data_IF_045738056985
#
_entry.id   IF_045738056985
#
_cell.length_a   1.000
_cell.length_b   1.000
_cell.length_c   1.000
_cell.angle_alpha   90.00
_cell.angle_beta   90.00
_cell.angle_gamma   90.00
#
_symmetry.space_group_name_H-M   'P 1'
#
loop_
_entity.id
_entity.type
_entity.pdbx_description
1 polymer ?
#
# COMPACT_ATOMS: atom_id res chain seq x y z
N UNK A 1 5.17 6.55 -1.88
CA UNK A 1 3.70 5.57 -1.77
C UNK A 1 3.15 5.53 -3.17
N UNK A 2 2.61 6.89 -3.79
CA UNK A 2 1.86 6.55 -4.81
C UNK A 2 2.12 5.95 -5.98
N UNK A 3 3.44 5.65 -6.45
CA UNK A 3 4.00 4.82 -7.00
C UNK A 3 3.11 3.35 -7.24
N UNK A 4 3.72 3.02 -5.86
CA UNK A 4 3.27 1.73 -5.22
C UNK A 4 2.02 1.34 -5.29
N UNK A 5 1.17 2.21 -4.76
CA UNK A 5 -0.37 1.95 -4.91
C UNK A 5 -1.13 1.90 -6.13
N UNK A 6 -0.25 2.66 -7.27
CA UNK A 6 -0.35 2.48 -8.58
C UNK A 6 -0.12 1.38 -9.38
N UNK A 7 1.04 0.78 -8.69
CA UNK A 7 1.77 -0.54 -9.28
C UNK A 7 1.02 -1.87 -8.92
N UNK A 8 0.52 -1.84 -7.40
CA UNK A 8 -0.75 -2.75 -6.80
C UNK A 8 -1.84 -2.94 -8.09
N UNK A 9 -2.61 -1.21 -8.01
CA UNK A 9 -3.65 -1.39 -8.88
C UNK A 9 -3.50 -2.04 -10.64
N UNK A 10 -2.39 -1.76 -11.23
CA UNK A 10 -1.72 -3.09 -12.08
C UNK A 10 -1.66 -3.95 -12.36
N UNK A 11 -1.39 -4.76 -11.28
CA UNK A 11 -0.89 -5.72 -10.72
C UNK A 11 -2.81 -6.98 -10.46
N UNK A 12 -3.12 -6.01 -9.86
CA UNK A 12 -5.01 -6.52 -9.70
C UNK A 12 -5.42 -6.29 -10.97
N UNK A 13 -5.33 -5.43 -12.15
CA UNK A 13 -6.11 -5.80 -13.11
C UNK A 13 -5.67 -6.67 -14.38
N UNK A 14 -4.24 -6.68 -13.88
CA UNK A 14 -3.63 -7.91 -15.21
C UNK A 14 -4.45 -9.12 -14.71
N UNK A 15 -4.25 -9.56 -13.57
CA UNK A 15 -5.05 -11.17 -13.05
C UNK A 15 -6.67 -10.99 -13.28
N UNK A 16 -7.07 -9.95 -13.47
CA UNK A 16 -8.56 -10.51 -13.99
C UNK A 16 -8.60 -10.46 -15.73
N UNK A 17 -7.83 -9.79 -16.30
CA UNK A 17 -7.43 -9.90 -17.84
C UNK A 17 -6.93 -10.94 -18.26
N UNK A 18 -6.38 -11.63 -17.64
CA UNK A 18 -5.49 -13.14 -18.01
C UNK A 18 -6.00 -14.38 -17.52
N UNK A 19 -6.38 -14.18 -16.32
CA UNK A 19 -7.37 -15.51 -15.78
C UNK A 19 -6.64 -16.61 -16.09
N UNK A 20 -5.43 -16.71 -15.22
CA UNK A 20 -4.65 -17.83 -14.82
C UNK A 20 -4.13 -18.05 -13.38
N UNK A 21 -4.17 -19.05 -13.37
CA UNK A 21 -3.26 -19.97 -11.89
C UNK A 21 -1.85 -19.16 -11.64
N UNK A 22 -1.27 -19.41 -12.52
CA UNK A 22 0.25 -18.89 -12.73
C UNK A 22 0.43 -17.06 -12.65
N UNK A 23 -0.46 -16.85 -13.34
CA UNK A 23 -0.44 -15.23 -13.08
C UNK A 23 -1.30 -14.53 -11.69
N UNK A 24 -1.45 -15.48 -11.18
CA UNK A 24 -2.02 -15.26 -9.95
C UNK A 24 -1.00 -15.10 -8.38
N UNK A 25 -0.02 -16.26 -9.19
CA UNK A 25 0.97 -16.14 -7.85
C UNK A 25 1.94 -15.14 -8.29
N UNK A 26 2.16 -15.06 -9.44
CA UNK A 26 3.02 -13.40 -10.04
C UNK A 26 1.92 -12.42 -9.33
N UNK A 27 1.19 -12.06 -9.70
CA UNK A 27 0.58 -10.64 -9.53
C UNK A 27 0.42 -10.47 -7.66
N UNK A 28 -0.13 -11.93 -6.78
CA UNK A 28 0.17 -11.57 -5.39
C UNK A 28 1.71 -11.41 -4.83
N UNK A 29 2.47 -12.05 -5.27
CA UNK A 29 4.11 -11.58 -4.90
C UNK A 29 4.09 -10.15 -5.36
N UNK A 30 4.03 -9.54 -6.82
CA UNK A 30 4.07 -8.44 -6.75
C UNK A 30 3.38 -7.22 -5.99
N UNK A 31 2.01 -7.83 -5.60
CA UNK A 31 0.82 -7.28 -4.33
C UNK A 31 1.88 -7.16 -3.21
N UNK A 32 2.44 -7.90 -2.65
CA UNK A 32 3.51 -8.17 -1.35
C UNK A 32 4.79 -7.47 -1.61
N UNK A 33 5.23 -7.74 -2.57
CA UNK A 33 6.68 -6.53 -2.36
C UNK A 33 6.12 -4.96 -2.06
N UNK A 34 4.46 -5.26 -2.93
CA UNK A 34 4.90 -2.94 -3.18
C UNK A 34 4.28 -2.76 -1.87
N UNK A 35 2.90 -3.67 -0.89
CA UNK A 35 2.84 -3.50 0.79
C UNK A 35 3.53 -3.46 1.10
N UNK A 36 4.95 -4.19 1.22
CA UNK A 36 6.18 -4.26 1.84
C UNK A 36 7.01 -2.78 2.42
N UNK A 37 6.73 -2.76 0.27
CA UNK A 37 7.42 -1.00 0.28
C UNK A 37 6.95 0.22 1.02
N UNK A 38 5.69 0.15 0.92
CA UNK A 38 4.38 0.92 1.46
C UNK A 38 4.65 0.43 3.11
N UNK A 39 4.96 -0.46 3.60
CA UNK A 39 5.15 -0.63 4.97
C UNK A 39 6.49 0.52 5.65
N UNK A 40 7.45 -0.16 4.45
CA UNK A 40 8.04 0.61 4.79
C UNK A 40 8.44 2.25 5.00
N UNK A 41 7.86 2.67 4.18
CA UNK A 41 7.83 4.42 3.94
C UNK A 41 7.10 4.73 5.04
N UNK A 42 5.89 3.79 5.44
CA UNK A 42 5.01 4.39 6.49
C UNK A 42 5.61 4.68 7.66
N UNK A 43 6.83 3.49 8.01
CA UNK A 43 7.85 3.57 9.26
C UNK A 43 8.01 5.35 9.54
N UNK A 44 8.72 5.80 8.47
CA UNK A 44 9.32 6.98 8.30
C UNK A 44 8.55 8.60 8.34
N UNK A 45 6.90 7.82 8.55
CA UNK A 45 6.05 9.12 8.54
C UNK A 45 5.97 9.44 10.04
N UNK A 46 6.14 10.79 10.08
CA UNK A 46 5.84 11.66 11.43
C UNK A 46 4.73 11.16 12.05
N UNK A 47 4.94 11.56 13.38
CA UNK A 47 3.63 11.51 14.31
C UNK A 47 2.43 12.52 13.81
N UNK A 48 2.97 13.83 13.50
CA UNK A 48 2.37 14.90 12.96
C UNK A 48 1.38 14.79 11.90
N UNK A 49 1.70 14.02 11.34
CA UNK A 49 1.82 13.64 9.91
C UNK A 49 0.36 12.52 9.76
N UNK A 50 1.30 11.61 10.51
CA UNK A 50 -0.41 10.45 11.16
C UNK A 50 -1.72 10.43 11.80
N UNK A 51 -1.16 11.92 12.61
CA UNK A 51 -2.26 12.74 13.49
C UNK A 51 -3.26 13.52 12.59
N UNK A 52 -2.70 14.32 11.35
CA UNK A 52 -3.52 15.49 10.71
C UNK A 52 -4.01 14.18 9.57
N UNK A 53 -3.97 12.92 9.57
CA UNK A 53 -4.48 11.55 8.75
C UNK A 53 -4.89 10.52 9.19
N UNK A 54 -5.49 10.53 10.14
CA UNK A 54 -6.14 9.44 11.20
C UNK A 54 -7.16 8.38 10.57
N UNK A 55 -7.55 8.79 9.22
CA UNK A 55 -8.63 7.79 8.23
C UNK A 55 -7.62 6.58 8.02
N UNK A 56 -6.03 7.02 7.94
CA UNK A 56 -5.29 5.81 7.64
C UNK A 56 -4.96 5.27 8.63
N UNK A 57 -5.21 3.63 8.50
CA UNK A 57 -4.74 2.54 9.45
C UNK A 57 -3.16 2.37 9.52
N UNK A 58 -2.50 3.95 9.87
CA UNK A 58 -0.93 3.44 9.82
C UNK A 58 -0.29 2.40 10.48
N UNK A 59 -0.71 1.96 11.82
CA UNK A 59 -0.36 0.79 12.60
C UNK A 59 -0.66 0.18 11.75
N UNK A 60 -1.36 -0.34 11.07
CA UNK A 60 -2.22 -1.57 10.64
C UNK A 60 -0.90 -1.90 9.13
N UNK A 61 -1.09 -1.40 8.72
CA UNK A 61 0.09 -0.84 7.43
C UNK A 61 1.25 -1.23 7.77
N UNK A 62 2.12 -0.83 9.00
CA UNK A 62 3.48 -0.79 9.46
C UNK A 62 3.62 -2.05 10.00
N UNK A 63 2.34 -2.58 10.63
CA UNK A 63 2.49 -4.07 10.76
C UNK A 63 2.11 -5.12 10.12
N UNK A 64 1.61 -5.09 8.78
CA UNK A 64 1.72 -5.68 7.55
C UNK A 64 2.72 -5.95 6.94
N UNK A 65 3.91 -4.69 6.61
CA UNK A 65 5.30 -4.86 6.44
C UNK A 65 6.14 -6.07 7.32
N UNK A 66 6.10 -6.29 8.26
CA UNK A 66 6.60 -6.78 9.34
C UNK A 66 6.01 -8.39 9.28
N UNK A 67 4.77 -8.44 8.92
CA UNK A 67 4.28 -9.66 8.90
C UNK A 67 4.84 -10.61 7.61
N UNK A 68 5.09 -9.53 6.48
CA UNK A 68 5.57 -10.07 5.51
C UNK A 68 6.51 -10.17 5.19
N UNK A 69 7.77 -9.24 6.26
CA UNK A 69 8.58 -9.14 6.17
C UNK A 69 8.98 -10.87 7.01
N UNK A 70 8.65 -11.10 8.00
CA UNK A 70 8.80 -12.20 8.72
C UNK A 70 8.33 -13.54 8.40
N UNK A 71 7.62 -13.62 7.59
CA UNK A 71 6.95 -14.83 7.15
C UNK A 71 7.86 -15.68 5.81
N UNK A 72 8.07 -16.76 5.75
CA UNK A 72 8.93 -17.03 4.29
C UNK A 72 7.79 -17.51 3.70
N UNK A 73 7.21 -16.82 3.41
CA UNK A 73 6.08 -17.39 2.06
C UNK A 73 4.86 -18.05 1.62
N UNK A 74 4.43 -17.82 3.04
CA UNK A 74 2.61 -17.98 2.86
C UNK A 74 1.87 -17.49 4.02
N UNK A 75 2.06 -16.39 3.73
CA UNK A 75 0.65 -15.16 3.82
C UNK A 75 -0.03 -15.66 2.86
N UNK A 76 -1.22 -15.88 3.62
CA UNK A 76 -2.35 -16.19 3.06
C UNK A 76 -3.00 -14.96 2.21
N UNK A 77 -3.23 -15.14 0.81
CA UNK A 77 -3.33 -14.41 -0.17
C UNK A 77 -4.73 -13.76 0.49
N UNK A 78 -5.61 -13.94 1.07
CA UNK A 78 -6.58 -13.58 1.21
C UNK A 78 -6.44 -12.17 2.44
N UNK A 79 -4.97 -12.61 2.83
CA UNK A 79 -4.68 -11.56 4.18
C UNK A 79 -4.27 -10.58 3.29
N UNK A 80 -3.55 -10.62 1.91
CA UNK A 80 -2.57 -9.85 1.50
C UNK A 80 -3.76 -9.42 0.55
N UNK A 81 -4.93 -9.89 0.10
CA UNK A 81 -5.76 -9.13 -0.34
C UNK A 81 -6.98 -8.04 0.01
N UNK A 82 -7.32 -8.43 1.47
CA UNK A 82 -7.58 -7.34 2.21
C UNK A 82 -6.64 -5.83 2.49
N UNK A 83 -5.51 -6.10 2.83
CA UNK A 83 -4.79 -4.74 2.90
C UNK A 83 -4.73 -4.30 1.62
N UNK A 84 -4.86 -4.55 0.33
CA UNK A 84 -5.23 -3.35 -0.89
C UNK A 84 -6.38 -3.07 -1.15
N UNK A 85 -7.88 -3.38 -0.41
CA UNK A 85 -9.08 -2.47 -0.34
C UNK A 85 -8.59 -1.14 0.34
N UNK A 86 -9.85 -0.80 1.10
CA UNK A 86 -10.10 0.19 1.56
C UNK A 86 -8.91 0.40 2.52
N UNK A 87 -8.17 0.06 3.07
CA UNK A 87 -6.79 0.97 3.52
C UNK A 87 -5.98 1.61 2.35
N UNK A 88 -5.34 0.80 1.55
CA UNK A 88 -4.85 1.51 0.23
C UNK A 88 -5.42 2.47 -0.21
N UNK A 89 -6.71 3.00 -0.45
CA UNK A 89 -7.57 3.88 -1.09
C UNK A 89 -7.21 5.17 0.19
N UNK A 90 -7.08 4.88 1.52
CA UNK A 90 -7.28 5.85 2.30
C UNK A 90 -5.73 6.69 2.37
N UNK A 91 -4.61 5.34 1.99
CA UNK A 91 -3.39 5.99 1.72
C UNK A 91 -3.10 6.70 0.97
N UNK A 92 -3.63 6.80 -0.44
CA UNK A 92 -3.76 7.25 -1.68
C UNK A 92 -4.11 8.53 -1.01
N UNK A 93 -5.57 8.74 -0.37
CA UNK A 93 -6.07 9.85 -0.79
C UNK A 93 -5.24 10.74 0.43
N UNK A 94 -4.45 10.31 1.28
CA UNK A 94 -3.60 11.04 2.21
C UNK A 94 -2.44 11.66 1.56
N UNK A 95 -1.83 10.55 0.57
CA UNK A 95 -0.66 10.93 -0.14
C UNK A 95 -1.48 12.61 -0.83
N UNK A 96 -1.80 12.16 -1.76
CA UNK A 96 -2.61 12.98 -2.71
C UNK A 96 -2.77 14.63 -2.11
N UNK A 97 -3.40 14.66 -0.67
CA UNK A 97 -4.00 15.52 -0.28
C UNK A 97 -2.35 16.07 0.51
N UNK A 98 -1.49 15.56 1.09
CA UNK A 98 -0.18 15.94 1.52
C UNK A 98 0.62 16.68 0.92
N UNK A 99 0.67 15.88 -0.72
CA UNK A 99 1.40 16.41 -1.62
C UNK A 99 0.46 17.96 -2.35
N UNK A 100 -1.00 17.95 -2.60
CA UNK A 100 -1.02 19.10 -2.37
C UNK A 100 -0.91 20.48 -1.68
N UNK A 101 -0.69 20.32 -0.12
CA UNK A 101 -0.57 20.91 0.67
C UNK A 101 0.60 21.15 0.61
N UNK A 102 1.76 20.47 0.45
CA UNK A 102 3.14 20.96 0.18
C UNK A 102 3.32 21.40 -1.73
N UNK A 103 2.98 21.24 -2.59
CA UNK A 103 2.54 22.06 -3.74
C UNK A 103 2.10 23.88 -3.47
N UNK A 104 1.14 23.39 -2.64
CA UNK A 104 0.45 24.86 -2.68
C UNK A 104 0.80 26.10 -1.44
N UNK A 105 1.81 25.37 -0.48
CA UNK A 105 2.88 26.31 0.04
C UNK A 105 3.78 27.23 -0.69
N UNK A 106 4.40 26.63 -1.73
CA UNK A 106 5.06 27.24 -2.73
C UNK A 106 4.63 28.89 -3.58
N UNK A 107 3.52 28.90 -3.48
CA UNK A 107 3.13 30.36 -4.32
C UNK A 107 2.72 31.57 -3.34
N UNK A 108 3.43 31.73 -2.41
CA UNK A 108 3.47 32.92 -1.41
C UNK A 108 4.62 33.59 -1.31
#
# INVERSE_FOLDING_TARGET
MLAAVSAIRRAERLAKDVGSDACDEVVVAAIQYWVFVIGESVKAVSTETTARQPQVPWSDIARMRDLIGHHDYKLDAQIVRATIGAPLAQLEAACVQLREENGGGSRA
#
